data_IF_694528290770
#
_entry.id   IF_694528290770
#
_cell.length_a   1.000
_cell.length_b   1.000
_cell.length_c   1.000
_cell.angle_alpha   90.00
_cell.angle_beta   90.00
_cell.angle_gamma   90.00
#
_symmetry.space_group_name_H-M   'P 1'
#
loop_
_entity.id
_entity.type
_entity.pdbx_description
1 polymer ?
#
# COMPACT_ATOMS: atom_id res chain seq x y z
N UNK A 1 38.98 -8.65 -25.09
CA UNK A 1 38.88 -8.15 -23.75
C UNK A 1 37.53 -7.52 -23.90
N UNK A 2 36.83 -7.90 -22.79
CA UNK A 2 35.90 -7.51 -21.98
C UNK A 2 35.71 -6.48 -21.56
N UNK A 3 35.63 -4.92 -21.88
CA UNK A 3 35.24 -3.60 -21.57
C UNK A 3 34.61 -3.28 -20.32
N UNK A 4 35.18 -2.46 -19.43
CA UNK A 4 34.54 -2.35 -18.18
C UNK A 4 33.15 -2.26 -18.29
N UNK A 5 33.03 -1.09 -19.04
CA UNK A 5 31.48 -0.36 -19.70
C UNK A 5 30.57 -1.99 -20.13
N UNK A 6 31.23 -2.67 -20.85
CA UNK A 6 30.10 -3.56 -21.47
C UNK A 6 29.58 -4.16 -20.69
N UNK A 7 31.05 -4.85 -19.58
CA UNK A 7 30.00 -5.61 -18.36
C UNK A 7 29.46 -5.03 -17.43
N UNK A 8 29.04 -4.08 -17.00
CA UNK A 8 28.31 -2.83 -16.41
C UNK A 8 26.74 -3.08 -17.21
N UNK A 9 27.00 -2.44 -18.62
CA UNK A 9 25.80 -2.80 -19.27
C UNK A 9 25.06 -4.45 -19.53
N UNK A 10 25.93 -5.34 -19.41
CA UNK A 10 25.31 -6.70 -19.59
C UNK A 10 24.43 -7.07 -18.08
N UNK A 11 25.03 -6.39 -16.92
CA UNK A 11 24.87 -6.77 -15.70
C UNK A 11 23.60 -5.53 -15.16
N UNK A 12 23.41 -4.52 -16.15
CA UNK A 12 21.98 -3.69 -16.06
C UNK A 12 21.06 -4.56 -16.25
N UNK A 13 21.00 -5.12 -17.80
CA UNK A 13 20.03 -6.12 -18.76
C UNK A 13 19.59 -7.06 -18.29
N UNK A 14 20.47 -7.72 -17.30
CA UNK A 14 20.37 -9.41 -16.41
C UNK A 14 19.92 -8.78 -15.38
N UNK A 15 20.18 -7.67 -14.82
CA UNK A 15 19.13 -7.34 -13.50
C UNK A 15 17.87 -6.63 -13.84
N UNK A 16 17.61 -6.46 -14.93
CA UNK A 16 16.36 -5.33 -15.52
C UNK A 16 15.15 -7.10 -15.89
N UNK A 17 16.08 -7.92 -16.64
CA UNK A 17 15.39 -8.99 -16.92
C UNK A 17 14.84 -10.34 -15.45
N UNK A 18 16.08 -9.91 -14.26
CA UNK A 18 15.33 -10.53 -13.05
C UNK A 18 14.60 -10.26 -12.45
N UNK A 19 13.79 -8.95 -12.39
CA UNK A 19 12.72 -7.95 -12.28
C UNK A 19 11.79 -8.51 -12.74
N UNK A 20 11.68 -9.66 -13.75
CA UNK A 20 10.54 -10.91 -14.06
C UNK A 20 10.37 -12.08 -12.85
N UNK A 21 11.42 -12.35 -12.82
CA UNK A 21 11.32 -13.53 -11.88
C UNK A 21 10.84 -12.94 -10.34
N UNK A 22 10.90 -11.38 -9.78
CA UNK A 22 10.95 -11.31 -8.82
C UNK A 22 10.16 -9.95 -8.44
N UNK A 23 8.96 -9.86 -9.05
CA UNK A 23 7.92 -8.21 -8.77
C UNK A 23 8.29 -8.04 -7.34
N UNK A 24 9.04 -6.55 -7.61
CA UNK A 24 9.54 -5.78 -6.58
C UNK A 24 9.55 -4.38 -6.75
N UNK A 25 9.83 -3.89 -8.56
CA UNK A 25 10.62 -3.05 -9.07
C UNK A 25 12.35 -2.12 -8.56
N UNK A 26 12.67 -2.74 -7.55
CA UNK A 26 13.85 -2.76 -6.97
C UNK A 26 14.61 -2.81 -8.10
N UNK A 27 15.00 -4.18 -8.67
CA UNK A 27 16.27 -5.06 -9.43
C UNK A 27 16.52 -3.28 -11.09
N UNK A 28 15.31 -3.51 -11.11
CA UNK A 28 14.99 -2.62 -12.49
C UNK A 28 16.26 -1.20 -12.36
N UNK A 29 15.97 -0.52 -10.77
CA UNK A 29 16.73 0.67 -10.57
C UNK A 29 18.14 0.26 -10.54
N UNK A 30 18.35 -0.83 -9.80
CA UNK A 30 19.73 -1.47 -10.27
C UNK A 30 20.18 -1.35 -11.55
N UNK A 31 19.49 -2.01 -12.05
CA UNK A 31 19.94 -1.80 -13.91
C UNK A 31 20.15 -0.65 -14.20
N UNK A 32 19.31 0.39 -13.96
CA UNK A 32 19.94 1.62 -14.16
C UNK A 32 20.79 2.50 -13.77
N UNK A 33 20.73 2.50 -12.58
CA UNK A 33 22.40 2.67 -11.78
C UNK A 33 23.41 2.06 -12.31
N UNK A 34 23.33 0.40 -12.88
CA UNK A 34 24.32 -0.31 -13.69
C UNK A 34 24.74 0.49 -15.24
N UNK A 35 23.88 0.71 -15.73
CA UNK A 35 23.78 1.99 -17.31
C UNK A 35 24.29 3.07 -16.74
N UNK A 36 24.23 4.08 -15.63
CA UNK A 36 24.66 5.04 -15.34
C UNK A 36 26.28 4.88 -15.29
N UNK A 37 26.35 3.90 -14.16
CA UNK A 37 27.83 3.51 -14.31
C UNK A 37 28.28 3.06 -15.12
N UNK A 38 27.96 2.35 -16.47
CA UNK A 38 28.43 2.08 -17.68
C UNK A 38 28.50 3.36 -18.55
N UNK A 39 28.08 4.11 -18.51
CA UNK A 39 28.01 5.74 -19.09
C UNK A 39 29.30 6.55 -19.21
N UNK A 40 29.23 6.58 -17.69
CA UNK A 40 29.92 7.31 -16.39
C UNK A 40 31.74 6.84 -17.09
N UNK A 41 31.73 5.83 -17.04
CA UNK A 41 33.18 4.81 -17.52
C UNK A 41 33.24 4.80 -18.75
N UNK A 42 31.92 5.04 -19.55
CA UNK A 42 32.31 5.31 -20.87
C UNK A 42 32.92 6.33 -21.36
N UNK A 43 32.64 7.47 -20.80
CA UNK A 43 32.73 9.07 -20.20
C UNK A 43 34.61 9.06 -20.04
N UNK A 44 35.12 8.25 -19.40
CA UNK A 44 36.44 8.12 -19.05
C UNK A 44 36.43 8.62 -17.53
N UNK A 45 35.15 9.31 -16.91
CA UNK A 45 34.48 9.70 -15.31
C UNK A 45 35.21 9.01 -14.29
N UNK A 46 35.57 7.56 -15.14
CA UNK A 46 35.48 6.10 -13.65
C UNK A 46 36.45 5.32 -13.97
N UNK A 47 37.48 5.90 -14.12
CA UNK A 47 38.85 4.99 -14.96
C UNK A 47 39.06 3.60 -13.69
N UNK A 48 39.18 3.60 -12.37
CA UNK A 48 39.35 2.95 -11.19
C UNK A 48 38.13 1.79 -11.11
N UNK A 49 37.51 0.54 -11.46
CA UNK A 49 36.93 -0.55 -10.34
C UNK A 49 36.24 0.24 -9.25
N UNK A 50 36.93 0.88 -8.12
CA UNK A 50 36.55 1.32 -7.35
C UNK A 50 35.41 2.79 -7.37
N UNK A 51 35.89 3.54 -8.28
CA UNK A 51 35.05 4.30 -8.52
C UNK A 51 34.09 4.20 -9.38
N UNK A 52 33.49 3.15 -10.03
CA UNK A 52 32.58 2.69 -10.78
C UNK A 52 31.59 1.81 -10.06
N UNK A 53 31.89 1.52 -8.76
CA UNK A 53 31.38 0.52 -7.65
C UNK A 53 30.24 1.63 -6.87
N UNK A 54 31.65 2.57 -6.86
CA UNK A 54 31.09 3.93 -6.07
C UNK A 54 29.40 4.82 -6.40
N UNK A 55 30.34 4.85 -7.90
CA UNK A 55 28.76 5.41 -9.06
C UNK A 55 27.96 4.77 -8.76
N UNK A 56 27.72 3.32 -8.74
CA UNK A 56 27.11 2.09 -8.61
C UNK A 56 26.32 2.36 -7.85
N UNK A 57 26.91 2.10 -6.53
CA UNK A 57 26.06 2.45 -5.05
C UNK A 57 25.72 3.28 -4.84
N UNK A 58 25.73 4.74 -5.43
CA UNK A 58 25.48 5.53 -5.23
C UNK A 58 24.30 6.15 -6.13
N UNK A 59 24.30 5.72 -6.97
CA UNK A 59 23.17 6.30 -8.00
C UNK A 59 21.94 5.25 -7.69
N UNK A 60 22.77 3.88 -7.25
CA UNK A 60 21.54 3.13 -6.75
C UNK A 60 20.33 3.30 -5.62
N UNK A 61 21.42 3.60 -4.41
CA UNK A 61 20.81 4.46 -3.59
C UNK A 61 19.98 5.55 -3.76
N UNK A 62 20.65 5.99 -4.35
CA UNK A 62 19.50 7.56 -4.54
C UNK A 62 18.49 7.15 -5.31
N UNK A 63 18.07 6.13 -6.26
CA UNK A 63 17.03 5.55 -7.36
C UNK A 63 16.28 4.88 -6.36
N UNK A 64 16.29 4.24 -5.33
CA UNK A 64 16.12 3.66 -4.19
C UNK A 64 15.42 4.40 -3.52
N UNK A 65 16.18 5.15 -3.02
CA UNK A 65 15.65 6.55 -1.31
C UNK A 65 14.34 6.79 -2.39
N UNK A 66 14.42 8.04 -3.70
CA UNK A 66 13.98 8.18 -4.60
C UNK A 66 12.15 7.79 -4.70
N UNK A 67 12.62 6.39 -5.33
CA UNK A 67 11.23 5.45 -5.04
C UNK A 67 10.54 5.38 -3.97
N UNK A 68 11.17 5.26 -2.56
CA UNK A 68 10.20 4.65 -1.59
C UNK A 68 10.07 6.23 -1.14
N UNK A 69 10.59 7.78 -1.56
CA UNK A 69 9.88 8.60 -0.75
C UNK A 69 8.75 8.91 -2.12
N UNK A 70 9.22 8.89 -3.09
CA UNK A 70 7.94 9.48 -4.06
C UNK A 70 6.91 8.07 -4.31
N UNK A 71 6.67 7.03 -4.07
CA UNK A 71 6.02 5.95 -3.52
C UNK A 71 5.33 6.88 -2.24
N UNK A 72 6.08 6.60 -1.28
CA UNK A 72 5.29 7.10 0.04
C UNK A 72 4.23 8.07 -0.18
N UNK A 73 5.36 9.65 -0.53
CA UNK A 73 4.92 10.55 -0.81
C UNK A 73 3.39 10.66 -1.64
N UNK A 74 3.61 9.99 -2.89
CA UNK A 74 2.44 9.79 -3.91
C UNK A 74 1.27 8.75 -3.01
N UNK A 75 1.35 8.14 -2.44
CA UNK A 75 0.65 6.99 -1.70
C UNK A 75 0.18 7.71 -0.28
N UNK A 76 0.64 8.77 0.38
CA UNK A 76 0.05 8.95 1.03
C UNK A 76 -1.20 10.13 0.64
N UNK A 77 -1.47 10.36 -0.28
CA UNK A 77 -2.49 11.07 -1.70
C UNK A 77 -3.19 10.14 -2.45
N UNK A 78 -2.93 8.73 -2.36
CA UNK A 78 -3.29 7.86 -2.84
C UNK A 78 -3.75 6.22 -2.43
N UNK A 79 -3.11 5.81 -1.87
CA UNK A 79 -2.74 4.56 -0.99
C UNK A 79 -3.51 4.86 0.58
N UNK A 80 -4.81 4.75 0.49
CA UNK A 80 -5.19 4.05 1.32
C UNK A 80 -5.35 2.44 1.11
N UNK A 81 -4.26 2.14 0.68
CA UNK A 81 -4.22 0.51 0.60
C UNK A 81 -3.09 -0.03 1.31
N UNK A 82 -2.80 0.44 2.69
CA UNK A 82 -2.55 -0.49 3.78
C UNK A 82 -4.22 -0.70 4.46
N UNK A 83 -4.76 -1.86 3.83
CA UNK A 83 -5.62 -2.66 3.87
C UNK A 83 -5.28 -2.72 5.94
N UNK A 84 -5.72 -2.09 6.62
CA UNK A 84 -5.73 -1.71 8.15
C UNK A 84 -7.32 -1.71 8.29
N UNK A 85 -8.11 -2.97 8.79
CA UNK A 85 -9.37 -3.17 8.50
C UNK A 85 -9.79 -1.76 9.49
N UNK A 86 -9.06 -1.05 10.26
CA UNK A 86 -9.49 0.24 10.82
C UNK A 86 -10.04 1.40 10.21
N UNK A 87 -9.26 2.08 9.03
CA UNK A 87 -9.91 2.71 8.23
C UNK A 87 -10.79 2.71 7.26
N UNK A 88 -11.09 1.54 6.97
CA UNK A 88 -12.76 1.06 6.22
C UNK A 88 -13.72 1.96 7.34
N UNK A 89 -13.27 1.41 8.75
CA UNK A 89 -14.58 1.91 9.63
C UNK A 89 -15.21 3.30 9.80
N UNK A 90 -14.08 4.42 9.73
CA UNK A 90 -14.25 5.55 9.17
C UNK A 90 -15.52 5.76 8.10
N UNK A 91 -15.04 4.94 7.25
CA UNK A 91 -15.94 5.39 5.94
C UNK A 91 -17.65 5.09 6.16
N UNK A 92 -17.51 4.38 7.40
CA UNK A 92 -19.08 3.21 7.98
C UNK A 92 -19.89 4.57 8.97
N UNK A 93 -19.17 5.21 9.60
CA UNK A 93 -19.71 6.08 10.59
C UNK A 93 -20.53 7.20 9.89
N UNK A 94 -21.77 7.44 10.27
CA UNK A 94 -22.85 8.22 10.35
C UNK A 94 -23.78 8.14 9.32
N UNK A 95 -23.79 6.05 8.51
CA UNK A 95 -24.38 5.99 7.62
C UNK A 95 -25.53 5.28 8.20
N UNK A 96 -26.61 4.97 8.00
CA UNK A 96 -27.97 4.46 8.05
C UNK A 96 -27.57 3.07 7.49
N UNK A 97 -28.01 2.28 8.57
CA UNK A 97 -28.24 0.51 7.98
C UNK A 97 -29.51 0.19 8.41
N UNK A 98 -29.72 -0.75 7.93
CA UNK A 98 -31.31 -1.49 8.47
C UNK A 98 -30.81 -2.55 9.26
N UNK A 99 -31.49 -3.05 9.85
CA UNK A 99 -31.96 -3.55 11.05
C UNK A 99 -32.34 -5.39 10.54
N UNK A 100 -31.50 -6.62 10.87
CA UNK A 100 -31.89 -7.73 10.52
C UNK A 100 -32.24 -8.51 11.27
N UNK A 101 -31.91 -8.57 12.11
CA UNK A 101 -32.09 -9.25 13.40
C UNK A 101 -32.01 -8.35 14.89
N UNK A 102 -33.33 -8.39 15.59
CA UNK A 102 -33.42 -7.73 16.71
C UNK A 102 -31.58 -7.39 17.81
N UNK A 103 -31.94 -6.19 17.82
CA UNK A 103 -30.57 -5.87 18.53
C UNK A 103 -30.94 -5.29 19.93
N UNK A 104 -30.25 -6.17 20.89
CA UNK A 104 -30.78 -5.18 22.29
C UNK A 104 -29.58 -5.30 23.41
N UNK A 105 -29.23 -4.87 24.17
CA UNK A 105 -27.89 -4.58 24.99
C UNK A 105 -27.39 -5.55 25.99
N UNK A 106 -28.11 -6.63 25.51
CA UNK A 106 -27.38 -8.04 26.09
C UNK A 106 -27.60 -8.66 25.13
N UNK A 107 -27.71 -8.70 23.50
CA UNK A 107 -27.45 -9.45 22.26
C UNK A 107 -27.74 -8.70 21.32
N UNK A 108 -26.41 -9.25 20.97
CA UNK A 108 -26.04 -8.63 19.47
C UNK A 108 -26.80 -9.34 18.03
N UNK A 109 -26.81 -8.49 17.07
CA UNK A 109 -27.93 -8.78 16.14
C UNK A 109 -27.45 -8.56 14.60
N UNK A 110 -27.86 -8.74 13.88
CA UNK A 110 -27.67 -8.13 12.66
C UNK A 110 -27.79 -6.79 11.57
N UNK A 111 -27.07 -6.52 11.09
CA UNK A 111 -27.74 -4.90 10.25
C UNK A 111 -27.44 -5.79 8.58
N UNK A 112 -28.23 -4.63 7.52
CA UNK A 112 -27.86 -4.91 6.44
C UNK A 112 -26.95 -3.76 6.34
N UNK A 113 -25.40 -3.58 5.71
CA UNK A 113 -24.79 -2.72 5.32
C UNK A 113 -24.62 -2.87 3.72
N UNK A 114 -24.73 -2.02 2.42
CA UNK A 114 -24.08 -1.84 1.68
C UNK A 114 -24.64 -3.38 0.67
N UNK A 115 -25.94 -4.31 1.31
CA UNK A 115 -26.16 -4.95 0.79
C UNK A 115 -25.59 -6.50 0.90
N UNK A 116 -24.64 -6.30 1.97
CA UNK A 116 -23.92 -7.20 3.06
C UNK A 116 -24.56 -7.31 4.38
N UNK A 117 -25.21 -8.79 5.03
CA UNK A 117 -25.04 -8.61 6.35
C UNK A 117 -24.15 -8.66 7.34
N UNK A 118 -24.02 -7.38 8.66
CA UNK A 118 -22.82 -7.53 9.73
C UNK A 118 -23.50 -7.48 10.97
N UNK A 119 -22.37 -7.59 11.67
CA UNK A 119 -22.43 -7.66 13.66
C UNK A 119 -22.76 -6.61 13.87
N UNK A 120 -23.79 -5.99 14.54
CA UNK A 120 -24.21 -4.74 14.86
C UNK A 120 -24.21 -5.13 16.39
N UNK A 121 -24.02 -4.01 17.41
CA UNK A 121 -24.09 -3.92 18.80
C UNK A 121 -24.69 -2.80 19.04
N UNK A 122 -25.70 -2.39 20.27
CA UNK A 122 -25.72 -0.99 20.74
C UNK A 122 -26.50 -1.47 22.04
N UNK A 123 -27.05 0.06 22.65
CA UNK A 123 -26.91 -0.14 24.17
C UNK A 123 -28.16 0.58 23.80
N UNK A 124 -29.09 0.13 22.43
CA UNK A 124 -30.63 0.53 22.53
C UNK A 124 -30.91 -0.55 22.06
N UNK A 125 -32.53 -1.19 22.19
CA UNK A 125 -33.14 -1.68 21.61
C UNK A 125 -33.73 -1.60 20.38
N UNK A 126 -33.47 -2.04 18.87
CA UNK A 126 -33.73 -2.03 17.94
C UNK A 126 -34.91 -3.67 17.41
N UNK A 127 -36.05 -3.04 16.71
CA UNK A 127 -36.38 -4.40 15.87
C UNK A 127 -36.14 -4.62 14.84
N UNK A 128 -36.13 -5.83 14.25
CA UNK A 128 -35.86 -6.22 13.10
C UNK A 128 -36.95 -5.07 11.64
N UNK A 129 -36.16 -4.71 10.84
CA UNK A 129 -36.28 -3.98 10.07
C UNK A 129 -36.49 -2.45 10.18
N UNK A 130 -35.67 -2.08 11.83
CA UNK A 130 -35.50 -0.39 12.13
C UNK A 130 -34.26 0.01 11.70
N UNK A 131 -34.14 1.00 11.34
CA UNK A 131 -32.98 2.01 10.80
C UNK A 131 -32.20 2.59 11.49
N UNK A 132 -31.19 2.08 11.93
CA UNK A 132 -30.19 2.05 12.98
C UNK A 132 -28.51 3.24 12.02
N UNK A 133 -28.42 4.07 12.90
CA UNK A 133 -26.75 5.07 12.65
C UNK A 133 -25.60 4.34 13.46
N UNK A 134 -24.43 4.12 12.24
CA UNK A 134 -23.29 3.57 12.34
C UNK A 134 -23.00 4.80 13.06
N UNK A 135 -22.71 4.47 14.53
CA UNK A 135 -21.84 5.47 15.73
C UNK A 135 -20.23 5.42 15.20
N UNK A 136 -19.64 3.96 15.71
CA UNK A 136 -18.37 3.65 15.25
C UNK A 136 -18.66 1.94 14.62
N UNK A 137 -17.45 1.77 13.75
CA UNK A 137 -16.97 0.31 13.48
C UNK A 137 -16.22 -0.17 14.44
N UNK A 138 -16.12 -1.34 15.54
CA UNK A 138 -15.35 -1.96 15.89
C UNK A 138 -15.08 -3.51 15.01
N UNK A 139 -13.88 -3.41 14.66
CA UNK A 139 -13.49 -4.81 13.78
C UNK A 139 -14.48 -4.98 12.79
N UNK A 140 -15.29 -6.45 12.75
CA UNK A 140 -16.46 -6.94 12.29
C UNK A 140 -17.75 -6.82 13.22
N UNK A 141 -17.70 -5.95 14.09
CA UNK A 141 -18.86 -5.17 14.22
C UNK A 141 -18.83 -3.80 14.39
N UNK A 142 -20.31 -3.29 14.03
CA UNK A 142 -20.85 -1.91 14.11
C UNK A 142 -21.73 -1.54 15.07
N UNK A 143 -21.18 -0.54 16.06
CA UNK A 143 -22.05 -0.20 17.32
C UNK A 143 -22.97 0.71 16.06
N UNK A 144 -24.39 0.69 16.77
CA UNK A 144 -25.26 1.63 16.04
C UNK A 144 -26.11 2.16 16.66
N UNK A 145 -26.62 3.55 16.72
CA UNK A 145 -27.74 4.01 17.65
C UNK A 145 -28.67 4.78 16.82
N UNK A 146 -29.83 4.85 17.53
CA UNK A 146 -30.96 5.24 16.96
C UNK A 146 -30.52 6.39 16.39
N UNK A 147 -31.72 6.78 14.90
CA UNK A 147 -31.89 8.42 14.74
C UNK A 147 -32.19 9.44 15.64
N UNK A 148 -31.61 9.93 16.46
CA UNK A 148 -32.08 10.91 17.22
C UNK A 148 -32.75 12.21 16.22
N UNK A 149 -34.14 12.10 16.76
CA UNK A 149 -34.13 13.97 16.61
C UNK A 149 -33.48 14.47 17.17
#
# INVERSE_FOLDING_TARGET
>A
MFTPELIWFICGVVLALLEFAVPGVILVFFGVGAWITALTTYLGLTESTASQLLVFASTSVILLFFLRSHIRSRFSGFVSDSQSPEQNLDEFTGKSVVVLEEITPMKPGKVEFKGAPWHAESNETFKSGEIGLIEKAEGLTLIIKKRGA
#
